data_IF_689508659899
#
_entry.id   IF_689508659899
#
_cell.length_a   1.000
_cell.length_b   1.000
_cell.length_c   1.000
_cell.angle_alpha   90.00
_cell.angle_beta   90.00
_cell.angle_gamma   90.00
#
_symmetry.space_group_name_H-M   'P 1'
#
loop_
_entity.id
_entity.type
_entity.pdbx_description
1 polymer ?
#
# COMPACT_ATOMS: atom_id res chain seq x y z
N UNK A 1 -20.48 -22.79 4.14
CA UNK A 1 -21.60 -23.78 4.52
C UNK A 1 -21.08 -25.15 5.01
N UNK A 2 -19.96 -25.57 4.94
CA UNK A 2 -19.67 -26.69 5.94
C UNK A 2 -20.04 -26.54 7.44
N UNK A 3 -19.07 -25.59 7.60
CA UNK A 3 -19.37 -25.03 9.18
C UNK A 3 -20.76 -24.86 9.69
N UNK A 4 -21.44 -24.29 8.84
CA UNK A 4 -23.11 -23.94 9.42
C UNK A 4 -24.14 -25.58 9.71
N UNK A 5 -23.52 -26.57 8.59
CA UNK A 5 -23.46 -27.82 8.47
C UNK A 5 -23.12 -28.62 9.62
N UNK A 6 -21.78 -28.67 10.12
CA UNK A 6 -21.36 -28.93 11.43
C UNK A 6 -22.39 -28.55 12.69
N UNK A 7 -22.74 -27.06 12.64
CA UNK A 7 -23.32 -26.16 13.58
C UNK A 7 -24.40 -27.43 13.74
N UNK A 8 -24.96 -27.27 12.64
CA UNK A 8 -26.52 -28.21 12.36
C UNK A 8 -26.72 -29.55 13.20
N UNK A 9 -25.19 -29.98 12.53
CA UNK A 9 -25.55 -31.60 13.13
C UNK A 9 -24.83 -31.69 14.59
N UNK A 10 -24.91 -30.43 15.70
CA UNK A 10 -24.06 -30.78 17.33
C UNK A 10 -23.06 -29.88 17.13
N UNK A 11 -22.43 -29.84 16.43
CA UNK A 11 -20.71 -29.65 16.64
C UNK A 11 -20.81 -28.27 17.31
N UNK A 12 -20.12 -27.47 18.58
CA UNK A 12 -20.05 -26.42 19.06
C UNK A 12 -19.01 -25.87 17.82
N UNK A 13 -19.28 -24.58 18.17
CA UNK A 13 -18.41 -23.55 17.32
C UNK A 13 -16.84 -24.02 17.85
N UNK A 14 -16.92 -23.60 19.05
CA UNK A 14 -15.02 -23.72 19.95
C UNK A 14 -14.49 -25.52 19.63
N UNK A 15 -15.13 -26.03 18.85
CA UNK A 15 -14.43 -27.58 18.56
C UNK A 15 -13.97 -27.19 17.16
N UNK A 16 -14.33 -26.36 16.34
CA UNK A 16 -14.14 -26.44 14.92
C UNK A 16 -12.91 -25.37 14.84
N UNK A 17 -11.67 -26.06 14.03
CA UNK A 17 -11.07 -25.31 13.85
C UNK A 17 -10.37 -25.47 12.39
N UNK A 18 -10.44 -23.99 11.48
CA UNK A 18 -9.67 -23.52 10.30
C UNK A 18 -8.78 -23.64 10.20
N UNK A 19 -7.91 -24.04 9.34
CA UNK A 19 -6.34 -23.86 8.67
C UNK A 19 -6.29 -23.27 7.77
N UNK A 20 -5.36 -22.02 7.65
CA UNK A 20 -5.25 -21.69 6.45
C UNK A 20 -3.70 -21.59 5.78
N UNK A 21 -3.47 -21.43 4.67
CA UNK A 21 -1.95 -21.88 4.30
C UNK A 21 -1.44 -20.45 4.26
N UNK A 22 -2.15 -19.29 4.25
CA UNK A 22 -1.68 -17.99 3.79
C UNK A 22 -2.76 -16.89 4.87
N UNK A 23 -2.39 -16.06 5.26
CA UNK A 23 -3.51 -14.93 6.26
C UNK A 23 -4.66 -14.39 5.24
N UNK A 24 -4.45 -14.42 4.27
CA UNK A 24 -5.42 -13.59 3.32
C UNK A 24 -6.56 -14.73 2.96
N UNK A 25 -6.33 -15.62 2.79
CA UNK A 25 -7.36 -16.68 2.58
C UNK A 25 -8.60 -16.94 3.89
N UNK A 26 -7.81 -16.04 5.02
CA UNK A 26 -8.83 -16.23 5.96
C UNK A 26 -9.56 -15.02 5.91
N UNK A 27 -9.99 -14.41 5.35
CA UNK A 27 -10.67 -12.46 5.09
C UNK A 27 -12.10 -13.05 4.64
N UNK A 28 -12.25 -13.68 3.66
CA UNK A 28 -13.67 -14.06 3.02
C UNK A 28 -14.30 -15.36 4.08
N UNK A 29 -13.65 -15.72 5.13
CA UNK A 29 -14.53 -16.85 6.02
C UNK A 29 -15.02 -15.90 6.97
N UNK A 30 -13.82 -14.94 7.55
CA UNK A 30 -14.20 -14.02 8.63
C UNK A 30 -15.54 -13.03 8.17
N UNK A 31 -15.85 -12.91 7.16
CA UNK A 31 -16.62 -12.03 6.51
C UNK A 31 -18.42 -12.61 6.23
N UNK A 32 -17.83 -13.76 5.96
CA UNK A 32 -18.65 -15.20 6.36
C UNK A 32 -19.31 -15.28 7.56
N UNK A 33 -18.31 -15.17 8.45
CA UNK A 33 -18.70 -15.97 10.22
C UNK A 33 -19.64 -14.73 10.87
N UNK A 34 -18.97 -13.19 10.19
CA UNK A 34 -19.72 -12.35 10.63
C UNK A 34 -21.06 -11.93 10.35
N UNK A 35 -21.08 -11.99 9.15
CA UNK A 35 -22.90 -11.94 7.95
C UNK A 35 -23.65 -13.07 8.81
N UNK A 36 -23.21 -14.45 9.25
CA UNK A 36 -24.03 -15.02 9.88
C UNK A 36 -23.62 -15.19 11.26
N UNK A 37 -23.10 -13.99 11.88
CA UNK A 37 -23.16 -14.26 13.58
C UNK A 37 -22.87 -15.18 14.22
N UNK A 38 -21.71 -16.09 13.44
CA UNK A 38 -21.20 -17.11 13.95
C UNK A 38 -20.51 -16.55 14.70
N UNK A 39 -19.82 -17.33 16.02
CA UNK A 39 -18.83 -16.62 16.97
C UNK A 39 -17.71 -17.21 16.65
N UNK A 40 -16.26 -16.54 17.00
CA UNK A 40 -14.99 -17.35 16.20
C UNK A 40 -13.78 -16.69 16.98
N UNK A 41 -13.09 -17.59 17.26
CA UNK A 41 -11.77 -16.55 17.43
C UNK A 41 -10.60 -16.47 16.71
N UNK A 42 -9.80 -15.93 16.47
CA UNK A 42 -8.14 -16.08 15.71
C UNK A 42 -7.63 -16.12 16.40
N UNK A 43 -6.19 -17.29 16.12
CA UNK A 43 -5.38 -17.22 17.12
C UNK A 43 -4.46 -15.89 16.74
N UNK A 44 -4.29 -15.61 15.59
CA UNK A 44 -3.83 -14.51 15.57
C UNK A 44 -4.66 -13.45 14.53
N UNK A 45 -4.27 -12.12 15.07
CA UNK A 45 -4.96 -10.92 14.75
C UNK A 45 -4.80 -11.13 13.40
N UNK A 46 -5.67 -11.10 11.86
CA UNK A 46 -5.45 -10.84 10.52
C UNK A 46 -4.62 -9.42 10.51
N UNK A 47 -3.62 -9.65 9.71
CA UNK A 47 -2.82 -8.33 9.33
C UNK A 47 -3.38 -7.70 8.81
N UNK A 48 -4.06 -6.23 9.37
CA UNK A 48 -4.37 -5.31 8.62
C UNK A 48 -3.65 -4.41 7.74
N UNK A 49 -4.12 -5.13 6.33
CA UNK A 49 -3.25 -4.56 5.06
C UNK A 49 -2.64 -3.69 4.75
N UNK A 50 -3.80 -2.08 5.55
CA UNK A 50 -2.79 -0.94 5.58
C UNK A 50 -2.10 -0.79 6.47
N UNK A 51 -1.35 -1.67 7.42
CA UNK A 51 0.22 -1.74 8.30
C UNK A 51 0.84 -2.21 7.72
N UNK A 52 0.90 -2.77 6.38
CA UNK A 52 1.99 -3.21 5.55
C UNK A 52 2.85 -2.17 4.99
N UNK A 53 4.36 -2.23 4.52
CA UNK A 53 4.78 -1.10 3.80
C UNK A 53 4.62 -1.13 2.40
N UNK A 54 3.88 -1.93 1.99
CA UNK A 54 3.29 -0.64 0.84
C UNK A 54 1.91 -0.33 1.04
N UNK A 55 1.47 -0.29 1.70
CA UNK A 55 0.28 0.54 2.02
C UNK A 55 0.53 1.66 2.24
N UNK A 56 1.74 1.67 3.31
CA UNK A 56 2.31 3.15 3.69
C UNK A 56 2.79 4.02 2.91
N UNK A 57 3.64 3.21 1.51
CA UNK A 57 4.18 3.88 0.39
C UNK A 57 3.00 4.49 -0.69
N UNK A 58 2.05 3.41 -0.46
CA UNK A 58 0.98 4.38 -1.49
C UNK A 58 0.55 5.15 -0.40
N UNK A 59 0.13 4.84 0.62
CA UNK A 59 -0.38 6.13 1.27
C UNK A 59 0.39 7.32 1.29
N UNK A 60 1.19 7.05 1.31
CA UNK A 60 2.57 8.32 1.31
C UNK A 60 2.40 9.34 0.19
N UNK A 61 2.64 8.17 -1.18
CA UNK A 61 2.35 9.29 -2.82
C UNK A 61 1.37 9.61 -2.71
N UNK A 62 -0.01 9.14 -2.34
CA UNK A 62 -1.10 9.32 -2.34
C UNK A 62 -1.36 10.79 -1.55
N UNK A 63 -1.18 10.98 -0.60
CA UNK A 63 -1.20 11.81 0.64
C UNK A 63 0.21 13.38 -0.11
N UNK A 64 0.56 12.69 -1.04
CA UNK A 64 2.07 13.68 -1.33
C UNK A 64 1.20 14.45 -2.60
N UNK A 65 0.42 13.74 -3.93
CA UNK A 65 0.00 13.81 -4.43
C UNK A 65 -1.83 15.06 -4.32
N UNK A 66 -1.78 15.00 -2.73
CA UNK A 66 -3.02 15.46 -2.27
C UNK A 66 -2.30 16.48 -1.82
N UNK A 67 -1.20 16.97 -2.27
CA UNK A 67 -1.01 18.58 -1.66
C UNK A 67 0.20 18.21 0.00
N UNK A 68 0.02 17.23 0.42
CA UNK A 68 1.04 16.68 1.79
C UNK A 68 2.43 17.42 1.27
N UNK A 69 3.13 17.97 2.06
CA UNK A 69 4.80 17.84 1.77
C UNK A 69 5.32 17.67 3.55
N UNK A 70 4.63 17.12 4.02
CA UNK A 70 5.53 16.05 5.21
C UNK A 70 5.98 15.82 4.95
N UNK A 71 7.56 15.86 5.81
CA UNK A 71 8.33 15.05 5.59
C UNK A 71 8.94 13.64 5.35
N UNK A 72 7.84 13.27 6.56
CA UNK A 72 7.71 12.33 6.44
C UNK A 72 7.25 11.44 5.19
N UNK A 73 6.47 11.54 4.89
CA UNK A 73 5.80 10.92 3.75
C UNK A 73 6.98 10.87 2.21
N UNK A 74 7.39 12.36 2.39
CA UNK A 74 9.06 12.18 1.60
C UNK A 74 9.45 11.12 1.31
N UNK A 75 9.93 10.94 2.70
CA UNK A 75 11.17 10.16 3.33
C UNK A 75 10.73 8.41 2.92
N UNK A 76 9.09 8.32 3.10
CA UNK A 76 8.56 6.80 2.68
C UNK A 76 9.00 6.43 1.11
N UNK A 77 8.86 7.56 0.39
CA UNK A 77 8.88 7.03 -0.92
C UNK A 77 10.01 7.74 -2.14
N UNK A 78 11.18 8.60 -1.73
CA UNK A 78 11.70 9.34 -2.38
C UNK A 78 12.87 8.44 -3.13
N UNK A 79 13.12 6.85 -2.75
CA UNK A 79 13.73 6.40 -3.05
C UNK A 79 12.97 4.78 -3.13
N UNK A 80 11.64 5.05 -3.83
CA UNK A 80 10.91 3.53 -4.02
C UNK A 80 9.61 3.73 -4.78
N UNK A 81 10.31 3.93 -6.19
CA UNK A 81 10.77 3.46 -6.60
C UNK A 81 12.62 4.14 -6.54
N UNK A 82 13.91 4.14 -7.29
CA UNK A 82 15.13 4.04 -6.78
C UNK A 82 15.39 5.30 -7.57
N UNK A 83 15.80 6.59 -7.07
CA UNK A 83 16.08 7.87 -7.20
C UNK A 83 17.00 8.25 -7.05
N UNK A 84 17.84 8.02 -5.97
CA UNK A 84 18.63 8.23 -5.15
C UNK A 84 19.32 9.72 -5.02
N UNK A 85 17.92 10.28 -4.40
CA UNK A 85 17.53 11.11 -3.63
C UNK A 85 18.56 10.96 -2.15
N UNK A 86 19.06 11.89 -1.67
CA UNK A 86 19.96 11.79 -0.05
C UNK A 86 18.84 12.72 0.51
N UNK A 87 18.93 11.60 1.34
CA UNK A 87 17.97 12.56 3.24
C UNK A 87 18.29 13.72 3.77
N UNK A 88 19.99 13.83 3.20
CA UNK A 88 21.01 15.18 3.68
C UNK A 88 19.88 16.57 2.68
N UNK A 89 19.29 16.24 1.50
CA UNK A 89 18.92 17.16 0.56
C UNK A 89 17.58 17.72 1.30
N UNK A 90 17.26 17.04 2.20
CA UNK A 90 15.88 17.51 3.03
C UNK A 90 16.52 18.01 4.14
N UNK A 91 16.27 19.49 4.66
CA UNK A 91 16.87 20.09 5.96
C UNK A 91 15.62 20.51 6.57
N UNK A 92 14.46 20.59 5.72
CA UNK A 92 13.70 21.19 7.08
C UNK A 92 12.44 19.96 7.08
N UNK A 93 11.28 20.48 7.80
CA UNK A 93 10.01 19.96 8.43
C UNK A 93 9.62 19.37 7.19
N UNK A 94 9.02 20.18 6.17
CA UNK A 94 8.71 20.11 4.73
C UNK A 94 10.13 19.66 3.95
N UNK A 95 9.18 18.91 2.84
CA UNK A 95 9.39 18.47 1.96
C UNK A 95 9.73 19.46 0.61
N UNK A 96 10.71 20.23 0.20
CA UNK A 96 10.61 21.15 -0.82
C UNK A 96 10.96 20.36 -2.38
N UNK A 97 10.19 20.67 -3.46
CA UNK A 97 11.04 20.38 -4.63
C UNK A 97 11.91 21.53 -5.37
N UNK A 98 12.08 22.24 -4.68
CA UNK A 98 12.44 23.72 -4.78
C UNK A 98 14.33 23.63 -4.36
N UNK A 99 13.96 23.37 -3.03
CA UNK A 99 15.01 23.64 -2.06
C UNK A 99 15.75 21.85 -2.54
N UNK A 100 15.10 20.67 -2.88
CA UNK A 100 15.91 19.60 -4.12
C UNK A 100 16.68 20.06 -5.13
N UNK A 101 16.02 21.03 -6.09
CA UNK A 101 17.02 21.54 -7.33
C UNK A 101 17.65 22.37 -7.06
N UNK A 102 17.73 23.20 -5.81
CA UNK A 102 19.04 24.26 -5.56
C UNK A 102 20.16 23.06 -5.36
N UNK A 103 19.82 21.60 -3.96
CA UNK A 103 21.08 21.07 -3.54
C UNK A 103 21.39 20.42 -4.38
N UNK A 104 20.49 19.45 -5.83
CA UNK A 104 21.45 19.24 -7.01
C UNK A 104 21.56 20.09 -8.30
N UNK A 105 21.71 21.07 -8.03
CA UNK A 105 21.76 22.53 -8.81
C UNK A 105 22.98 22.08 -9.97
N UNK A 106 24.04 21.14 -9.83
CA UNK A 106 25.00 20.84 -10.11
C UNK A 106 25.19 19.38 -11.08
N UNK A 107 23.85 18.64 -10.69
CA UNK A 107 23.61 17.21 -11.11
C UNK A 107 22.50 17.10 -12.66
N UNK A 108 22.15 17.73 -13.49
CA UNK A 108 21.37 17.68 -14.54
C UNK A 108 20.76 16.02 -14.31
N UNK A 109 20.93 15.00 -14.72
CA UNK A 109 20.21 13.82 -14.06
C UNK A 109 19.80 13.67 -13.09
N UNK A 110 19.71 14.41 -12.31
CA UNK A 110 18.98 14.31 -10.78
C UNK A 110 18.09 15.31 -10.83
N UNK A 111 18.25 16.72 -11.21
CA UNK A 111 17.01 17.82 -11.95
C UNK A 111 15.85 16.69 -12.99
N UNK A 112 16.31 15.96 -14.02
CA UNK A 112 14.96 15.44 -14.89
C UNK A 112 14.57 14.41 -13.48
N UNK A 113 14.72 13.62 -12.65
CA UNK A 113 14.36 12.62 -11.86
C UNK A 113 13.28 13.57 -10.79
N UNK A 114 13.97 14.45 -10.18
CA UNK A 114 13.41 15.29 -9.40
C UNK A 114 11.71 16.07 -10.21
N UNK A 115 11.90 16.47 -11.48
CA UNK A 115 11.05 17.14 -12.05
C UNK A 115 10.08 15.85 -12.45
N UNK A 116 10.58 14.38 -12.86
CA UNK A 116 9.61 13.51 -13.21
C UNK A 116 8.92 13.06 -11.62
N UNK A 117 9.83 13.09 -10.68
CA UNK A 117 8.74 12.95 -9.27
C UNK A 117 7.99 13.43 -9.00
N UNK A 118 8.01 14.83 -9.13
CA UNK A 118 7.02 16.23 -8.94
C UNK A 118 6.19 16.16 -10.20
N UNK A 119 6.31 15.76 -11.57
CA UNK A 119 5.25 15.64 -12.52
C UNK A 119 4.60 14.19 -11.82
N UNK A 120 4.72 12.97 -11.89
CA UNK A 120 4.40 12.06 -11.00
C UNK A 120 3.18 12.01 -10.14
N UNK A 121 3.73 12.73 -9.48
CA UNK A 121 2.57 13.67 -7.87
C UNK A 121 1.58 14.49 -8.92
N UNK A 122 1.69 15.04 -9.87
CA UNK A 122 0.94 15.78 -9.95
C UNK A 122 -0.25 15.03 -10.88
N UNK A 123 0.10 14.13 -11.57
CA UNK A 123 -0.58 13.02 -12.43
C UNK A 123 -1.23 12.47 -11.34
N UNK A 124 -1.19 11.70 -10.73
CA UNK A 124 -1.52 11.11 -8.93
C UNK A 124 -2.71 11.72 -8.94
N UNK A 125 -2.81 13.38 -8.75
CA UNK A 125 -3.84 13.87 -7.89
C UNK A 125 -4.99 14.18 -8.90
N UNK A 126 -4.45 13.94 -10.49
CA UNK A 126 -6.02 14.11 -11.09
C UNK A 126 -6.98 12.76 -11.25
N UNK A 127 -5.92 11.59 -11.00
CA UNK A 127 -6.59 10.46 -10.67
C UNK A 127 -7.67 9.65 -9.62
N UNK A 128 -8.94 9.05 -10.33
CA UNK A 128 -9.15 7.99 -8.83
C UNK A 128 -8.17 7.11 -8.24
N UNK A 129 -8.75 6.61 -6.85
CA UNK A 129 -7.41 5.67 -6.41
C UNK A 129 -6.94 4.65 -7.39
N UNK A 130 -8.01 4.01 -7.97
CA UNK A 130 -8.01 2.74 -8.70
C UNK A 130 -6.89 2.98 -9.69
N UNK A 131 -7.03 4.20 -10.76
CA UNK A 131 -6.57 4.45 -11.62
C UNK A 131 -5.18 4.78 -11.52
N UNK A 132 -4.78 5.96 -10.40
CA UNK A 132 -3.63 6.27 -9.31
C UNK A 132 -2.90 4.95 -8.96
N UNK A 133 -3.36 3.78 -8.60
CA UNK A 133 -2.60 2.47 -8.18
C UNK A 133 -1.97 1.87 -9.76
N UNK A 134 -2.93 1.71 -10.76
CA UNK A 134 -2.08 1.35 -11.91
C UNK A 134 -1.14 2.37 -12.95
N UNK A 135 -1.16 3.44 -12.45
CA UNK A 135 -0.02 4.22 -12.66
C UNK A 135 1.11 4.20 -11.89
N UNK A 136 1.09 4.21 -10.68
CA UNK A 136 2.20 4.15 -9.32
C UNK A 136 2.98 2.83 -9.85
N UNK A 137 2.06 1.40 -10.29
CA UNK A 137 2.89 -0.09 -10.76
C UNK A 137 3.48 0.53 -11.82
N UNK A 138 2.82 0.96 -12.85
CA UNK A 138 3.19 0.49 -14.35
C UNK A 138 4.11 1.91 -15.08
N UNK A 139 4.05 3.33 -14.69
CA UNK A 139 4.80 3.68 -14.84
C UNK A 139 5.61 5.00 -13.57
N UNK A 140 5.11 4.58 -13.25
CA UNK A 140 6.24 4.90 -11.71
C UNK A 140 7.35 4.21 -11.74
N UNK A 141 6.83 2.48 -12.04
CA UNK A 141 7.80 1.92 -11.54
C UNK A 141 7.92 1.04 -10.04
N UNK A 142 6.68 0.74 -9.61
CA UNK A 142 6.73 0.52 -7.89
C UNK A 142 6.75 -0.97 -8.38
N UNK A 143 5.94 -1.71 -9.45
CA UNK A 143 6.00 -3.41 -9.80
C UNK A 143 7.49 -3.54 -9.73
N UNK A 144 8.32 -2.88 -10.07
CA UNK A 144 9.73 -3.09 -11.00
C UNK A 144 10.53 -3.13 -8.89
N UNK A 145 9.90 -1.80 -8.57
CA UNK A 145 10.92 -1.66 -6.91
C UNK A 145 10.89 -2.77 -6.07
N UNK A 146 9.38 -3.50 -6.09
CA UNK A 146 9.13 -4.34 -5.25
C UNK A 146 9.71 -5.99 -5.86
N UNK A 147 9.99 -5.79 -7.30
CA UNK A 147 10.70 -7.29 -7.38
C UNK A 147 11.87 -7.11 -6.94
N UNK A 148 12.54 -5.86 -7.45
CA UNK A 148 14.23 -5.52 -6.80
C UNK A 148 14.33 -5.80 -5.31
N UNK A 149 13.03 -4.84 -4.50
CA UNK A 149 12.55 -5.75 -2.91
C UNK A 149 13.02 -7.19 -2.47
N UNK A 150 11.67 -8.01 -3.01
CA UNK A 150 12.02 -9.27 -3.27
C UNK A 150 13.52 -10.07 -3.24
N UNK A 151 14.09 -9.58 -4.20
CA UNK A 151 15.10 -9.93 -5.18
C UNK A 151 16.15 -10.09 -3.30
N UNK A 152 16.29 -8.69 -3.60
CA UNK A 152 17.30 -8.13 -1.80
C UNK A 152 17.32 -9.05 -1.08
N UNK A 153 15.98 -9.62 -0.56
CA UNK A 153 15.48 -9.62 0.83
C UNK A 153 15.38 -11.25 1.03
N UNK A 154 15.39 -11.88 -0.26
CA UNK A 154 15.26 -13.72 -0.84
C UNK A 154 13.86 -13.89 -0.17
N UNK A 155 12.78 -13.21 -0.28
CA UNK A 155 11.50 -13.43 -0.67
C UNK A 155 10.72 -13.32 -1.69
N UNK A 156 9.64 -14.15 -1.49
CA UNK A 156 8.94 -14.33 -3.52
C UNK A 156 8.48 -13.00 -3.13
N UNK A 157 8.60 -12.76 -4.58
CA UNK A 157 7.82 -11.42 -4.87
C UNK A 157 6.45 -11.67 -5.23
N UNK A 158 5.67 -12.61 -5.23
CA UNK A 158 4.29 -13.08 -5.49
C UNK A 158 3.41 -12.30 -4.24
N UNK A 159 4.00 -12.70 -2.63
CA UNK A 159 3.23 -12.34 -1.63
C UNK A 159 3.34 -10.81 -1.52
N UNK A 160 4.15 -9.77 -1.99
CA UNK A 160 3.86 -8.54 -2.06
C UNK A 160 2.89 -8.16 -3.22
N UNK A 161 2.96 -9.30 -4.00
CA UNK A 161 1.85 -8.57 -5.13
C UNK A 161 0.33 -8.87 -5.05
N UNK A 162 0.39 -9.93 -3.76
CA UNK A 162 -1.12 -10.41 -3.65
C UNK A 162 -1.48 -9.09 -2.72
N UNK A 163 -0.58 -8.67 -1.99
CA UNK A 163 -0.81 -7.45 -0.53
C UNK A 163 -1.42 -6.51 -1.81
N UNK A 164 -0.56 -5.67 -2.58
CA UNK A 164 -0.77 -5.02 -3.72
C UNK A 164 -1.52 -4.72 -4.68
N UNK A 165 -2.16 -6.26 -5.03
CA UNK A 165 -3.68 -6.43 -6.05
C UNK A 165 -5.10 -6.58 -4.80
N UNK A 166 -4.41 -6.96 -3.59
CA UNK A 166 -5.77 -6.56 -2.38
C UNK A 166 -6.00 -4.94 -2.11
N UNK A 167 -4.81 -4.17 -2.12
CA UNK A 167 -4.92 -2.57 -1.63
C UNK A 167 -5.49 -1.85 -2.85
N UNK A 168 -5.12 -2.28 -3.99
CA UNK A 168 -6.03 -1.89 -5.46
C UNK A 168 -7.06 -2.48 -5.52
N UNK A 169 -7.87 -3.49 -5.46
CA UNK A 169 -9.19 -3.96 -5.07
C UNK A 169 -10.08 -3.21 -4.26
N UNK A 170 -9.64 -3.32 -2.92
CA UNK A 170 -10.60 -2.44 -1.91
C UNK A 170 -10.19 -0.98 -2.62
N UNK A 171 -9.10 -0.11 -3.30
CA UNK A 171 -9.65 0.91 -3.96
C UNK A 171 -10.76 1.57 -4.93
N UNK A 172 -11.40 0.10 -5.92
CA UNK A 172 -12.15 0.17 -6.70
C UNK A 172 -13.50 0.79 -6.51
N UNK A 173 -14.03 0.76 -5.26
CA UNK A 173 -15.52 1.36 -4.88
C UNK A 173 -14.75 2.89 -4.75
N UNK A 174 -14.06 3.51 -4.61
CA UNK A 174 -13.74 4.80 -4.03
C UNK A 174 -13.52 5.60 -5.39
N UNK A 175 -14.25 6.52 -5.74
CA UNK A 175 -14.62 8.49 -6.67
C UNK A 175 -13.30 8.82 -6.53
N UNK A 176 -12.73 9.51 -4.94
CA UNK A 176 -11.87 10.03 -5.16
C UNK A 176 -10.97 9.50 -4.14
N UNK A 177 -9.73 10.24 -3.88
CA UNK A 177 -8.46 10.10 -3.03
C UNK A 177 -9.12 10.66 -1.54
N UNK A 178 -9.82 11.29 -1.15
CA UNK A 178 -10.14 11.54 -0.02
C UNK A 178 -11.48 10.78 0.25
N UNK A 179 -11.91 10.16 0.14
CA UNK A 179 -12.94 8.76 0.43
C UNK A 179 -12.27 7.86 0.69
N UNK A 180 -11.33 7.85 -0.15
CA UNK A 180 -10.38 6.30 0.23
C UNK A 180 -9.30 6.87 1.78
N UNK A 181 -8.69 7.89 1.75
CA UNK A 181 -8.54 7.81 3.04
C UNK A 181 -9.29 8.36 4.33
N UNK A 182 -10.80 8.41 4.10
CA UNK A 182 -11.28 7.99 5.05
C UNK A 182 -12.03 6.61 5.45
N UNK A 183 -11.78 6.09 4.72
CA UNK A 183 -12.17 4.85 4.94
C UNK A 183 -10.60 4.06 5.55
N UNK A 184 -9.80 4.54 5.03
CA UNK A 184 -8.16 3.75 5.75
C UNK A 184 -7.59 3.89 6.96
N UNK A 185 -8.42 4.99 7.59
CA UNK A 185 -7.98 5.38 8.91
C UNK A 185 -8.79 5.31 9.86
#
# INVERSE_FOLDING_TARGET
EEIRERIREGVRPEDIAVLFRIHTDARPLVEQLIEHKISFQMKEHMPNIYSHFIAKDIMAYFRMASGSRARQDFLQIMNRPKRYISRESLSGREASFEDLRKFYCDKEWMQDRIDQFEWDLKMLAKMAPYAAFQYLRKRIGYDDFLREYASSRRMQAGDLFEVLAELEEAAKPFASMKEWFEHVE
#
